data_IF_079499841662
#
_entry.id   IF_079499841662
#
_cell.length_a   1.000
_cell.length_b   1.000
_cell.length_c   1.000
_cell.angle_alpha   90.00
_cell.angle_beta   90.00
_cell.angle_gamma   90.00
#
_symmetry.space_group_name_H-M   'P 1'
#
loop_
_entity.id
_entity.type
_entity.pdbx_description
1 polymer ?
#
# COMPACT_ATOMS: atom_id res chain seq x y z
N UNK A 1 -14.24 -1.40 -30.04
CA UNK A 1 -15.74 -1.70 -29.73
C UNK A 1 -15.69 -0.73 -28.23
N UNK A 2 -17.08 -0.03 -28.28
CA UNK A 2 -16.90 1.16 -27.72
C UNK A 2 -17.03 0.76 -25.71
N UNK A 3 -16.04 1.58 -25.44
CA UNK A 3 -15.96 1.20 -23.77
C UNK A 3 -16.95 2.63 -23.60
N UNK A 4 -17.78 2.31 -22.30
CA UNK A 4 -19.17 3.28 -21.85
C UNK A 4 -18.12 3.35 -20.88
N UNK A 5 -18.25 4.90 -20.49
CA UNK A 5 -17.61 5.94 -19.50
C UNK A 5 -19.05 5.62 -18.47
N UNK A 6 -18.96 5.51 -17.58
CA UNK A 6 -20.24 5.76 -16.43
C UNK A 6 -19.80 6.79 -15.98
N UNK A 7 -20.67 8.25 -16.58
CA UNK A 7 -21.13 9.37 -15.88
C UNK A 7 -22.21 8.99 -14.66
N UNK A 8 -22.01 8.96 -13.41
CA UNK A 8 -22.98 8.93 -12.60
C UNK A 8 -23.54 10.64 -12.17
N UNK A 9 -24.71 11.01 -12.54
CA UNK A 9 -25.07 12.28 -12.44
C UNK A 9 -25.58 12.42 -11.04
N UNK A 10 -25.59 12.89 -10.35
CA UNK A 10 -25.77 12.90 -8.40
C UNK A 10 -26.84 14.50 -9.15
N UNK A 11 -28.13 14.18 -8.67
CA UNK A 11 -29.20 15.16 -8.21
C UNK A 11 -29.32 15.80 -7.17
N UNK A 12 -28.65 17.16 -7.01
CA UNK A 12 -28.96 17.58 -5.88
C UNK A 12 -30.13 18.50 -5.59
N UNK A 13 -30.90 17.96 -4.57
CA UNK A 13 -32.18 18.24 -3.72
C UNK A 13 -31.63 19.42 -2.89
N UNK A 14 -31.94 20.85 -2.71
CA UNK A 14 -31.88 21.66 -1.95
C UNK A 14 -32.97 21.86 -0.99
N UNK A 15 -33.05 21.60 -0.13
CA UNK A 15 -34.07 21.64 1.12
C UNK A 15 -33.69 22.97 2.07
N UNK A 16 -33.85 24.31 1.73
CA UNK A 16 -33.86 25.10 2.93
C UNK A 16 -34.46 25.31 3.93
N UNK A 17 -33.89 25.23 5.02
CA UNK A 17 -34.47 25.53 6.31
C UNK A 17 -33.31 26.19 7.09
N UNK A 18 -33.69 27.20 8.17
CA UNK A 18 -33.66 28.56 8.54
C UNK A 18 -32.79 28.19 9.74
N UNK A 19 -32.85 29.28 10.48
CA UNK A 19 -31.59 29.04 12.12
C UNK A 19 -32.76 29.28 12.95
N UNK A 20 -32.50 28.10 13.47
CA UNK A 20 -32.89 28.19 15.08
C UNK A 20 -31.43 28.55 16.03
N UNK A 21 -31.20 29.30 16.62
CA UNK A 21 -30.36 29.81 18.02
C UNK A 21 -30.87 29.19 19.03
N UNK A 22 -30.07 27.76 20.02
CA UNK A 22 -30.03 27.64 21.37
C UNK A 22 -29.14 28.26 22.13
N UNK A 23 -29.36 29.50 22.99
CA UNK A 23 -28.70 29.84 24.49
C UNK A 23 -27.65 29.18 25.02
N UNK A 24 -26.50 29.42 25.23
CA UNK A 24 -25.45 28.89 25.98
C UNK A 24 -25.66 29.29 27.50
N UNK A 25 -25.51 28.42 28.34
CA UNK A 25 -25.69 28.20 29.76
C UNK A 25 -24.90 27.38 30.54
N UNK A 26 -23.63 28.13 30.90
CA UNK A 26 -23.30 27.09 32.28
C UNK A 26 -21.65 26.45 32.03
N UNK A 27 -20.99 27.46 31.90
CA UNK A 27 -19.03 26.25 32.25
C UNK A 27 -18.84 26.15 33.39
N UNK A 28 -18.90 24.57 33.49
CA UNK A 28 -18.08 23.75 34.40
C UNK A 28 -16.92 23.25 34.24
N UNK A 29 -15.91 23.92 34.37
CA UNK A 29 -14.37 23.38 34.32
C UNK A 29 -14.22 22.23 34.97
N UNK A 30 -13.88 20.78 34.55
CA UNK A 30 -13.42 19.57 35.11
C UNK A 30 -12.15 19.84 34.70
N UNK A 31 -10.96 19.51 35.75
CA UNK A 31 -9.48 18.98 35.12
C UNK A 31 -9.74 17.86 35.16
N UNK A 32 -8.70 17.04 34.23
CA UNK A 32 -8.23 15.69 34.20
C UNK A 32 -7.93 15.39 35.21
N UNK A 33 -7.97 14.31 35.19
CA UNK A 33 -6.69 12.98 36.21
C UNK A 33 -5.75 13.09 36.11
N UNK A 34 -4.61 13.45 36.52
CA UNK A 34 -3.24 13.33 36.36
C UNK A 34 -2.98 11.21 35.68
N UNK A 35 -2.48 11.31 34.54
CA UNK A 35 -1.85 9.78 34.32
C UNK A 35 -1.06 9.64 34.70
N UNK A 36 -0.32 8.61 35.90
CA UNK A 36 0.63 8.74 36.31
C UNK A 36 1.20 7.52 35.37
N UNK A 37 2.48 7.83 34.60
CA UNK A 37 2.91 7.12 33.92
C UNK A 37 3.53 5.65 33.83
N UNK A 38 3.11 5.10 33.44
CA UNK A 38 4.20 3.37 33.25
C UNK A 38 4.84 3.59 32.58
N UNK A 39 6.18 3.38 32.53
CA UNK A 39 7.20 3.73 31.44
C UNK A 39 7.33 1.93 31.13
N UNK A 40 6.72 1.71 29.81
CA UNK A 40 6.51 0.29 29.39
C UNK A 40 8.03 0.22 28.54
N UNK A 41 9.14 -0.06 29.19
CA UNK A 41 10.66 -0.28 28.47
C UNK A 41 10.12 -1.83 28.23
N UNK A 42 9.40 -2.09 26.86
CA UNK A 42 9.48 -3.29 26.13
C UNK A 42 10.51 -2.69 24.80
N UNK A 43 11.88 -3.75 25.39
CA UNK A 43 12.65 -4.29 24.39
C UNK A 43 12.09 -4.87 22.83
N UNK A 44 11.74 -4.27 21.70
CA UNK A 44 11.22 -4.90 20.49
C UNK A 44 12.36 -6.15 20.83
N UNK A 45 11.92 -7.44 20.28
CA UNK A 45 12.81 -8.28 20.16
C UNK A 45 12.48 -8.61 18.32
N UNK A 46 13.39 -8.36 17.59
CA UNK A 46 13.10 -8.36 16.25
C UNK A 46 12.37 -9.81 15.55
N UNK A 47 11.37 -9.94 15.33
CA UNK A 47 10.91 -11.59 14.71
C UNK A 47 12.25 -12.02 13.87
N UNK A 48 13.66 -12.60 14.16
CA UNK A 48 14.55 -13.24 13.50
C UNK A 48 13.88 -14.24 12.25
N UNK A 49 13.70 -13.63 11.35
CA UNK A 49 13.10 -14.87 10.12
C UNK A 49 14.70 -15.07 9.78
N UNK A 50 15.05 -16.06 10.46
CA UNK A 50 16.08 -17.08 10.19
C UNK A 50 16.41 -17.66 8.54
N UNK A 51 16.02 -16.54 8.10
CA UNK A 51 16.43 -17.21 6.39
C UNK A 51 17.83 -16.59 5.54
N UNK A 52 18.68 -18.01 6.07
CA UNK A 52 20.27 -18.05 5.00
C UNK A 52 19.82 -18.18 3.16
N UNK A 53 19.56 -17.34 2.47
CA UNK A 53 19.53 -17.32 1.27
C UNK A 53 20.43 -15.69 1.33
N UNK A 54 21.12 -16.13 -0.09
CA UNK A 54 21.99 -15.33 -0.46
C UNK A 54 21.45 -14.10 -1.82
N UNK A 55 19.85 -13.77 -1.39
CA UNK A 55 19.60 -12.84 -2.54
C UNK A 55 18.35 -11.84 -1.38
N UNK A 56 19.23 -10.81 -1.95
CA UNK A 56 17.89 -9.92 -0.94
C UNK A 56 16.57 -10.13 -1.44
N UNK A 57 15.27 -10.39 -1.34
CA UNK A 57 14.17 -10.15 -1.83
C UNK A 57 13.54 -8.83 -1.20
N UNK A 58 12.99 -7.78 -1.89
CA UNK A 58 12.20 -7.10 -1.87
C UNK A 58 10.88 -7.04 -2.48
N UNK A 59 10.01 -7.17 -1.45
CA UNK A 59 8.54 -6.99 -2.19
C UNK A 59 8.25 -5.76 -1.56
N UNK A 60 7.04 -5.12 -2.14
CA UNK A 60 6.34 -3.98 -2.21
C UNK A 60 6.02 -3.89 -0.99
N UNK A 61 6.09 -2.84 -0.18
CA UNK A 61 5.43 -2.71 1.53
C UNK A 61 6.54 -2.95 2.43
N UNK A 62 7.70 -3.60 1.79
CA UNK A 62 9.05 -3.56 3.05
C UNK A 62 9.11 -5.45 2.92
N UNK A 63 8.12 -6.20 3.10
CA UNK A 63 8.09 -7.46 3.05
C UNK A 63 7.03 -8.16 2.69
N UNK A 64 7.11 -10.29 2.81
CA UNK A 64 5.92 -10.37 2.32
C UNK A 64 4.52 -10.48 3.30
N UNK A 65 4.44 -10.02 4.03
CA UNK A 65 3.31 -9.66 5.02
C UNK A 65 2.48 -8.40 4.22
N UNK A 66 2.88 -7.55 3.90
CA UNK A 66 2.59 -6.14 3.43
C UNK A 66 2.08 -5.05 4.42
N UNK A 67 3.30 -5.44 5.51
CA UNK A 67 3.14 -4.19 6.52
C UNK A 67 3.32 -2.96 6.28
N UNK A 68 3.72 -2.62 5.92
CA UNK A 68 4.32 -1.07 5.73
C UNK A 68 5.24 -0.63 6.28
N UNK A 69 6.40 -1.44 7.06
CA UNK A 69 7.24 -1.45 8.33
C UNK A 69 8.70 -1.90 7.60
N UNK A 70 9.20 -0.66 7.65
CA UNK A 70 10.78 -0.43 7.18
C UNK A 70 11.79 -0.53 8.32
N UNK A 71 12.81 -1.01 8.55
CA UNK A 71 13.79 -1.63 9.65
C UNK A 71 15.10 -0.30 9.42
N UNK A 72 14.65 1.22 9.17
CA UNK A 72 15.36 2.32 8.89
C UNK A 72 15.29 3.35 9.70
N UNK A 73 16.21 3.89 10.35
CA UNK A 73 16.19 5.51 10.70
C UNK A 73 15.04 6.42 9.93
N UNK A 74 13.87 7.16 11.36
CA UNK A 74 13.22 8.07 10.30
C UNK A 74 14.23 9.47 10.69
N UNK A 75 13.33 9.93 9.53
CA UNK A 75 13.47 11.30 8.93
C UNK A 75 12.79 12.10 9.59
N UNK A 76 13.40 12.87 11.13
CA UNK A 76 12.59 13.63 12.09
C UNK A 76 12.41 15.29 11.48
N UNK A 77 13.73 15.40 10.80
CA UNK A 77 13.31 17.02 10.03
C UNK A 77 12.82 16.97 8.96
N UNK A 78 11.71 18.73 8.96
CA UNK A 78 11.71 18.89 7.01
C UNK A 78 12.88 18.69 6.15
N UNK A 79 12.88 17.66 5.29
CA UNK A 79 14.11 17.33 4.23
C UNK A 79 13.80 18.28 3.13
N UNK A 80 14.64 18.46 2.21
CA UNK A 80 15.04 19.21 1.18
C UNK A 80 15.29 18.19 0.16
N UNK A 81 14.68 18.56 -0.77
CA UNK A 81 14.92 18.14 -2.11
C UNK A 81 16.46 17.73 -2.56
N UNK A 82 17.11 16.97 -2.53
CA UNK A 82 18.13 16.54 -3.38
C UNK A 82 18.33 16.64 -4.87
N UNK A 83 17.40 15.74 -5.24
CA UNK A 83 17.57 15.80 -6.79
C UNK A 83 15.92 15.80 -7.18
N UNK A 84 15.48 16.00 -8.47
CA UNK A 84 14.39 15.73 -9.17
C UNK A 84 14.66 15.45 -10.32
N UNK A 85 13.87 14.35 -11.04
CA UNK A 85 13.86 13.85 -12.73
C UNK A 85 12.50 13.68 -12.92
N UNK A 86 12.59 13.86 -14.12
CA UNK A 86 11.42 13.45 -14.94
C UNK A 86 12.07 12.30 -15.87
N UNK A 87 11.08 11.05 -15.71
CA UNK A 87 10.90 10.06 -16.22
C UNK A 87 9.48 9.78 -17.21
N UNK A 88 8.79 9.95 -16.83
CA UNK A 88 7.60 9.96 -17.62
C UNK A 88 6.12 10.81 -17.80
N UNK A 89 5.16 10.99 -19.00
CA UNK A 89 4.41 12.31 -18.73
C UNK A 89 3.25 11.98 -18.14
N UNK A 90 3.17 10.46 -17.13
CA UNK A 90 2.35 10.26 -16.50
C UNK A 90 2.57 10.24 -14.83
N UNK A 91 1.36 9.95 -14.50
CA UNK A 91 1.86 9.35 -12.86
C UNK A 91 2.74 8.40 -12.98
N UNK A 92 3.41 8.25 -11.80
CA UNK A 92 3.88 6.83 -11.10
C UNK A 92 3.69 6.17 -10.19
N UNK A 93 3.99 5.08 -10.10
CA UNK A 93 3.68 4.14 -8.82
C UNK A 93 4.48 4.27 -7.80
N UNK A 94 4.54 3.54 -6.55
CA UNK A 94 5.17 3.48 -5.60
C UNK A 94 6.59 3.33 -6.07
N UNK A 95 7.76 3.26 -5.29
CA UNK A 95 8.77 2.61 -5.56
C UNK A 95 9.28 2.01 -5.12
N UNK A 96 10.29 1.08 -5.53
CA UNK A 96 10.71 0.10 -5.19
C UNK A 96 12.74 0.18 -4.69
N UNK A 97 13.19 0.01 -3.82
CA UNK A 97 14.74 0.16 -3.76
C UNK A 97 15.81 -0.86 -3.18
N UNK A 98 16.65 -1.32 -4.32
CA UNK A 98 17.64 -2.34 -4.18
C UNK A 98 18.68 -1.91 -4.97
N UNK A 99 19.60 -2.20 -3.47
CA UNK A 99 21.48 -2.20 -4.03
C UNK A 99 21.37 -0.12 -4.67
N UNK A 100 21.04 0.79 -4.45
CA UNK A 100 21.26 1.89 -5.08
C UNK A 100 20.08 1.76 -6.14
N UNK A 101 19.99 1.32 -6.87
CA UNK A 101 18.94 1.80 -7.74
C UNK A 101 16.77 1.44 -7.25
N UNK A 102 16.42 2.72 -7.88
CA UNK A 102 15.19 2.72 -7.57
C UNK A 102 14.47 2.39 -8.81
N UNK A 103 13.52 1.55 -8.35
CA UNK A 103 12.24 1.23 -9.74
C UNK A 103 10.62 1.35 -9.38
N UNK A 104 10.66 1.98 -10.73
CA UNK A 104 8.90 2.30 -10.22
C UNK A 104 8.22 2.51 -11.94
N UNK A 105 6.84 1.99 -11.56
CA UNK A 105 6.42 1.90 -12.92
C UNK A 105 5.37 3.34 -13.30
N UNK A 106 4.97 3.10 -14.43
CA UNK A 106 4.37 4.11 -15.19
C UNK A 106 3.20 4.02 -15.06
N UNK A 107 2.10 5.07 -14.63
CA UNK A 107 1.02 4.24 -14.34
C UNK A 107 0.43 4.50 -15.79
N UNK A 108 0.08 5.36 -16.77
CA UNK A 108 -0.45 5.63 -17.90
C UNK A 108 0.10 5.57 -18.91
N UNK A 109 1.90 4.84 -18.95
CA UNK A 109 3.04 4.41 -20.61
C UNK A 109 3.61 3.29 -20.35
N UNK A 110 3.00 2.28 -19.25
CA UNK A 110 3.35 0.91 -19.14
C UNK A 110 4.69 0.87 -19.15
N UNK A 111 5.30 1.67 -18.85
CA UNK A 111 6.92 1.57 -18.50
C UNK A 111 7.62 1.13 -17.18
N UNK A 112 8.20 -0.11 -16.73
CA UNK A 112 9.16 0.06 -16.01
C UNK A 112 10.76 0.75 -15.74
N UNK A 113 10.87 2.02 -15.05
CA UNK A 113 11.91 2.71 -14.95
C UNK A 113 12.80 2.00 -13.76
N UNK A 114 14.16 2.26 -14.06
CA UNK A 114 15.21 2.60 -13.51
C UNK A 114 15.97 3.56 -13.21
N UNK A 115 16.13 3.85 -12.05
CA UNK A 115 17.01 5.28 -11.57
C UNK A 115 18.29 4.76 -10.74
N UNK A 116 19.14 5.36 -10.56
CA UNK A 116 20.42 5.85 -10.39
C UNK A 116 19.81 6.23 -8.81
N UNK A 117 19.93 5.63 -7.48
CA UNK A 117 19.54 6.04 -6.04
C UNK A 117 19.95 7.37 -5.93
N UNK A 118 21.37 7.93 -6.34
CA UNK A 118 22.25 9.16 -5.56
C UNK A 118 22.09 10.30 -6.41
N UNK A 119 21.77 9.96 -7.97
CA UNK A 119 21.63 10.47 -9.00
C UNK A 119 20.34 11.04 -9.28
N UNK A 120 19.56 9.89 -9.41
CA UNK A 120 18.31 10.21 -10.20
C UNK A 120 18.56 9.84 -11.62
N UNK A 121 19.38 9.68 -12.28
CA UNK A 121 20.08 9.49 -13.70
C UNK A 121 18.79 8.36 -13.83
N UNK A 122 18.25 8.41 -15.29
CA UNK A 122 17.45 7.37 -15.50
C UNK A 122 18.87 6.18 -16.10
N UNK A 123 18.47 4.84 -15.42
CA UNK A 123 19.44 3.92 -16.02
C UNK A 123 18.81 2.91 -17.40
N UNK A 124 17.92 2.62 -16.93
CA UNK A 124 16.81 2.28 -18.32
C UNK A 124 15.51 2.03 -17.78
N UNK A 125 14.56 1.91 -18.96
CA UNK A 125 13.38 1.80 -19.36
C UNK A 125 12.88 0.83 -20.14
N UNK A 126 11.80 -0.15 -19.57
CA UNK A 126 11.40 -1.08 -20.21
C UNK A 126 9.82 -1.43 -20.61
N UNK A 127 9.46 -1.38 -21.82
CA UNK A 127 8.03 -0.90 -21.58
C UNK A 127 7.29 -2.83 -22.19
N UNK A 128 6.16 -2.40 -22.30
CA UNK A 128 4.88 -3.52 -22.52
C UNK A 128 3.93 -4.17 -21.11
N UNK A 129 3.67 -3.22 -20.61
CA UNK A 129 2.61 -3.37 -19.73
C UNK A 129 1.31 -2.34 -20.12
N UNK A 130 1.11 -1.57 -20.62
CA UNK A 130 0.23 -0.53 -21.12
C UNK A 130 0.19 0.22 -20.07
N UNK A 131 -0.70 -0.27 -18.87
CA UNK A 131 -0.34 0.77 -17.60
C UNK A 131 0.03 -0.36 -16.70
N UNK A 132 0.72 0.43 -15.94
CA UNK A 132 0.92 -0.16 -14.18
C UNK A 132 0.29 0.34 -13.40
N UNK A 133 -0.59 -0.14 -12.47
CA UNK A 133 -1.06 0.28 -11.24
C UNK A 133 -0.06 -0.51 -9.98
N UNK A 134 0.69 -0.85 -10.51
CA UNK A 134 1.93 -1.88 -9.35
C UNK A 134 3.40 -1.63 -9.48
N UNK A 135 4.49 -1.94 -8.79
CA UNK A 135 5.60 -1.51 -9.21
C UNK A 135 6.26 -2.83 -9.47
N UNK A 136 5.75 -4.04 -8.67
CA UNK A 136 6.61 -5.23 -8.92
C UNK A 136 6.95 -5.94 -7.70
N UNK A 137 8.03 -6.78 -7.69
CA UNK A 137 9.02 -7.08 -6.74
C UNK A 137 10.36 -7.93 -7.25
N UNK A 138 11.32 -7.48 -6.36
CA UNK A 138 12.64 -8.11 -6.64
C UNK A 138 12.98 -9.35 -5.99
N UNK A 139 14.13 -10.19 -6.49
CA UNK A 139 14.90 -11.11 -5.99
C UNK A 139 16.10 -11.45 -6.75
N UNK A 140 17.32 -10.89 -5.74
CA UNK A 140 18.22 -11.51 -6.21
C UNK A 140 18.48 -10.56 -7.37
N UNK A 141 19.02 -10.93 -8.81
CA UNK A 141 18.81 -10.13 -10.00
C UNK A 141 17.73 -9.92 -11.18
N UNK A 142 16.71 -10.54 -10.39
CA UNK A 142 15.37 -10.69 -11.45
C UNK A 142 14.35 -9.37 -10.58
N UNK A 143 13.64 -8.50 -11.23
CA UNK A 143 12.43 -7.82 -11.35
C UNK A 143 11.55 -8.16 -11.90
N UNK A 144 10.59 -8.73 -11.15
CA UNK A 144 8.95 -9.23 -11.76
C UNK A 144 7.98 -8.14 -11.76
N UNK A 145 7.43 -7.90 -12.51
CA UNK A 145 5.81 -6.80 -12.73
C UNK A 145 5.21 -7.01 -14.00
N UNK A 146 4.00 -6.65 -13.72
CA UNK A 146 3.40 -7.09 -14.32
C UNK A 146 1.81 -5.58 -14.60
N UNK A 147 1.04 -5.66 -15.34
CA UNK A 147 0.27 -4.35 -15.80
C UNK A 147 -1.27 -4.95 -17.06
N UNK A 148 -1.63 -3.77 -17.08
CA UNK A 148 -2.53 -4.02 -18.10
C UNK A 148 -2.49 -4.58 -19.28
N UNK A 149 -1.47 -5.16 -19.55
CA UNK A 149 -1.40 -5.81 -21.07
C UNK A 149 -1.49 -7.37 -21.05
N UNK A 150 -2.22 -7.53 -19.45
CA UNK A 150 -1.89 -8.83 -19.24
C UNK A 150 -0.47 -9.64 -19.28
N UNK A 151 0.48 -8.89 -19.21
CA UNK A 151 1.78 -9.71 -18.94
C UNK A 151 2.25 -9.34 -17.72
N UNK A 152 2.78 -10.54 -17.34
CA UNK A 152 3.76 -10.39 -16.21
C UNK A 152 5.11 -10.67 -16.95
N UNK A 153 6.03 -9.75 -16.49
CA UNK A 153 7.84 -10.44 -17.00
C UNK A 153 8.77 -10.28 -15.83
N UNK A 154 9.78 -10.72 -16.07
CA UNK A 154 10.78 -10.90 -15.41
C UNK A 154 11.58 -10.44 -16.12
N UNK A 155 12.53 -9.14 -15.22
CA UNK A 155 13.66 -8.76 -16.12
C UNK A 155 14.74 -8.85 -15.42
N UNK A 156 16.09 -8.48 -16.34
CA UNK A 156 17.40 -8.51 -15.54
C UNK A 156 17.48 -7.26 -14.80
N UNK A 157 17.44 -6.88 -13.43
CA UNK A 157 16.81 -5.54 -12.81
C UNK A 157 18.15 -4.16 -13.10
N UNK A 158 19.05 -4.93 -13.23
CA UNK A 158 20.50 -4.01 -14.27
C UNK A 158 20.37 -3.29 -15.02
N UNK A 159 19.75 -4.21 -16.48
CA UNK A 159 19.74 -3.61 -17.52
C UNK A 159 18.03 -3.43 -18.13
N UNK A 160 17.23 -4.48 -17.63
CA UNK A 160 15.92 -4.10 -18.12
C UNK A 160 15.66 -5.18 -19.02
N UNK A 161 16.45 -5.79 -19.74
CA UNK A 161 16.73 -7.21 -20.61
C UNK A 161 15.37 -8.07 -20.05
N UNK A 162 14.56 -8.36 -20.81
CA UNK A 162 13.56 -9.52 -20.48
C UNK A 162 14.07 -10.78 -20.19
N UNK A 163 13.71 -11.45 -19.15
CA UNK A 163 14.40 -13.30 -18.88
C UNK A 163 13.03 -13.83 -19.29
N UNK A 164 12.12 -13.76 -18.86
CA UNK A 164 10.95 -14.51 -19.46
C UNK A 164 9.65 -13.22 -19.14
N UNK A 165 8.39 -13.77 -19.58
CA UNK A 165 7.04 -13.79 -19.98
C UNK A 165 6.24 -14.56 -19.74
N UNK A 166 4.79 -14.02 -18.75
CA UNK A 166 3.67 -15.29 -18.24
C UNK A 166 2.43 -14.28 -18.77
N UNK A 167 1.84 -15.06 -19.50
CA UNK A 167 0.32 -14.30 -19.92
C UNK A 167 -0.55 -14.89 -18.89
N UNK A 168 -1.09 -13.85 -17.72
CA UNK A 168 -1.96 -14.04 -16.88
C UNK A 168 -3.05 -14.45 -17.05
N UNK A 169 -4.02 -14.00 -18.26
CA UNK A 169 -5.16 -14.04 -19.00
C UNK A 169 -5.77 -12.48 -18.85
N UNK A 170 -5.95 -11.80 -17.37
CA UNK A 170 -5.99 -10.51 -16.75
C UNK A 170 -5.03 -10.03 -16.46
N UNK A 171 -5.62 -8.48 -16.37
CA UNK A 171 -4.55 -7.40 -15.98
C UNK A 171 -4.20 -7.68 -14.50
N UNK A 172 -2.71 -7.31 -14.51
CA UNK A 172 -2.27 -7.79 -12.83
C UNK A 172 -2.25 -6.12 -12.33
N UNK A 173 -3.08 -5.78 -11.29
CA UNK A 173 -3.10 -4.70 -10.54
C UNK A 173 -2.23 -4.56 -9.18
N UNK A 174 -2.45 -5.55 -8.57
CA UNK A 174 -1.48 -5.75 -7.99
C UNK A 174 -0.19 -5.96 -7.80
N UNK A 175 0.83 -6.02 -7.08
CA UNK A 175 2.32 -5.72 -6.52
C UNK A 175 2.52 -7.38 -6.54
N UNK A 176 3.53 -8.35 -7.57
CA UNK A 176 3.55 -9.15 -7.44
C UNK A 176 3.97 -9.47 -6.28
N UNK A 177 4.08 -10.80 -5.33
CA UNK A 177 4.67 -11.03 -4.04
C UNK A 177 5.81 -12.64 -4.45
N UNK A 178 7.30 -12.31 -3.90
CA UNK A 178 8.08 -13.28 -3.88
C UNK A 178 8.38 -13.83 -2.58
N UNK A 179 8.34 -14.49 -2.92
CA UNK A 179 9.20 -15.87 -1.24
C UNK A 179 10.06 -16.92 -1.78
N UNK A 180 10.78 -17.03 -1.72
CA UNK A 180 11.97 -18.05 -1.85
C UNK A 180 11.81 -17.54 -3.55
N UNK A 181 11.93 -18.75 -4.18
CA UNK A 181 11.87 -19.41 -5.42
C UNK A 181 10.76 -19.04 -6.14
N UNK A 182 9.70 -18.75 -5.88
CA UNK A 182 8.06 -18.32 -5.99
C UNK A 182 7.59 -17.21 -6.45
N UNK A 183 6.63 -16.49 -7.73
CA UNK A 183 6.20 -15.38 -7.65
C UNK A 183 4.65 -15.61 -7.52
N UNK A 184 3.97 -14.85 -6.52
CA UNK A 184 2.64 -15.36 -6.76
C UNK A 184 2.09 -13.80 -7.22
N UNK A 185 0.65 -13.92 -8.25
CA UNK A 185 0.52 -12.87 -8.83
C UNK A 185 -1.21 -12.67 -8.81
N UNK A 186 -1.69 -11.88 -8.50
CA UNK A 186 -2.81 -11.98 -8.30
C UNK A 186 -3.82 -11.17 -9.56
N UNK A 187 -5.08 -11.71 -10.12
CA UNK A 187 -5.71 -11.14 -11.33
C UNK A 187 -6.93 -10.89 -10.52
N UNK A 188 -7.92 -10.04 -11.38
CA UNK A 188 -9.63 -10.46 -11.12
C UNK A 188 -10.33 -11.89 -10.90
N UNK A 189 -9.61 -12.60 -11.36
CA UNK A 189 -9.89 -13.92 -11.82
C UNK A 189 -9.17 -15.24 -11.00
N UNK A 190 -7.79 -14.89 -10.73
CA UNK A 190 -7.21 -16.05 -10.44
C UNK A 190 -5.88 -15.01 -9.35
N UNK A 191 -5.40 -16.40 -8.28
CA UNK A 191 -4.85 -15.87 -7.85
C UNK A 191 -3.58 -17.15 -8.47
N UNK A 192 -2.10 -16.75 -8.85
CA UNK A 192 -1.31 -17.71 -9.78
C UNK A 192 0.21 -17.48 -8.78
N UNK A 193 0.82 -18.81 -8.83
CA UNK A 193 2.37 -19.36 -8.48
C UNK A 193 2.87 -19.85 -8.99
N UNK A 194 4.16 -18.66 -9.63
CA UNK A 194 4.71 -18.78 -11.24
C UNK A 194 6.38 -18.90 -9.90
N UNK A 195 7.30 -19.93 -11.17
CA UNK A 195 8.48 -20.13 -10.99
C UNK A 195 9.26 -19.24 -10.83
N UNK A 196 10.31 -18.83 -10.26
CA UNK A 196 10.87 -17.41 -10.27
C UNK A 196 12.01 -17.54 -11.48
N UNK A 197 12.37 -18.31 -11.78
CA UNK A 197 13.53 -18.40 -12.46
C UNK A 197 13.29 -18.28 -14.13
N UNK A 198 12.09 -19.51 -14.41
CA UNK A 198 11.37 -19.98 -15.61
C UNK A 198 10.40 -19.15 -16.26
N UNK A 199 9.54 -18.57 -15.04
CA UNK A 199 8.07 -18.14 -15.00
C UNK A 199 6.83 -19.23 -15.59
N UNK A 200 7.14 -20.46 -15.14
CA UNK A 200 6.07 -21.59 -15.45
C UNK A 200 5.14 -21.32 -14.53
N UNK A 201 4.04 -21.69 -15.01
CA UNK A 201 2.88 -21.76 -13.87
C UNK A 201 3.15 -22.89 -12.92
N UNK A 202 3.31 -22.85 -11.77
CA UNK A 202 3.17 -24.06 -10.47
C UNK A 202 1.56 -24.51 -10.28
N UNK A 203 1.06 -23.66 -9.84
CA UNK A 203 -0.99 -23.72 -9.59
C UNK A 203 -1.24 -22.10 -10.17
N UNK A 204 -2.84 -22.12 -10.53
CA UNK A 204 -3.39 -20.95 -10.43
C UNK A 204 -4.73 -21.81 -9.74
N UNK A 205 -5.54 -20.42 -9.13
CA UNK A 205 -6.75 -20.96 -8.27
C UNK A 205 -7.37 -19.67 -8.26
N UNK A 206 -8.70 -19.92 -8.58
CA UNK A 206 -9.95 -18.85 -9.11
C UNK A 206 -10.39 -18.18 -7.95
N UNK A 207 -10.19 -17.13 -7.78
CA UNK A 207 -10.40 -16.40 -6.79
C UNK A 207 -11.87 -15.88 -6.55
N UNK A 208 -12.39 -15.65 -8.01
CA UNK A 208 -14.06 -15.47 -7.81
C UNK A 208 -14.28 -14.99 -9.70
N UNK A 209 -15.93 -14.42 -9.64
CA UNK A 209 -15.95 -14.12 -11.11
C UNK A 209 -16.12 -12.36 -11.11
N UNK A 210 -15.72 -11.77 -10.42
CA UNK A 210 -16.41 -9.93 -10.04
C UNK A 210 -14.77 -9.48 -10.93
N UNK A 211 -15.14 -8.75 -11.81
CA UNK A 211 -13.83 -7.91 -11.78
C UNK A 211 -13.25 -6.62 -11.52
N UNK A 212 -13.64 -6.84 -10.22
CA UNK A 212 -13.32 -5.68 -8.87
C UNK A 212 -11.98 -5.87 -8.64
N UNK A 213 -11.65 -4.02 -7.68
CA UNK A 213 -10.18 -4.14 -8.04
C UNK A 213 -9.82 -5.52 -6.87
N UNK A 214 -8.07 -5.37 -7.17
CA UNK A 214 -7.37 -6.67 -6.67
C UNK A 214 -6.50 -6.14 -5.80
N UNK A 215 -6.27 -6.64 -4.80
CA UNK A 215 -4.91 -6.31 -3.38
C UNK A 215 -4.21 -7.54 -4.10
N UNK A 216 -2.45 -6.54 -3.40
CA UNK A 216 -1.32 -7.06 -3.79
C UNK A 216 -1.30 -8.56 -3.03
N UNK A 217 -1.02 -9.84 -3.04
CA UNK A 217 -1.10 -11.05 -2.10
C UNK A 217 -0.17 -10.47 -1.37
N UNK A 218 -0.66 -10.90 -0.04
CA UNK A 218 0.20 -10.92 1.22
C UNK A 218 0.67 -12.72 1.31
N UNK A 219 2.04 -13.16 2.16
CA UNK A 219 2.16 -14.44 2.71
C UNK A 219 2.75 -14.38 4.17
N UNK A 220 1.78 -15.24 4.93
CA UNK A 220 2.72 -15.52 6.38
C UNK A 220 3.00 -17.38 6.43
N UNK A 221 3.91 -17.65 6.83
CA UNK A 221 3.29 -19.19 7.75
C UNK A 221 3.04 -20.08 6.07
N UNK A 222 3.55 -20.13 4.97
CA UNK A 222 3.21 -21.42 4.02
C UNK A 222 1.33 -21.05 3.57
N UNK A 223 1.09 -19.50 3.67
CA UNK A 223 -0.26 -19.26 3.87
C UNK A 223 -0.27 -18.02 2.41
N UNK A 224 -1.09 -17.72 1.43
CA UNK A 224 -0.74 -16.80 0.46
C UNK A 224 -2.68 -16.63 0.97
N UNK A 225 -2.19 -14.62 1.47
CA UNK A 225 -3.69 -14.05 1.77
C UNK A 225 -4.05 -13.13 0.30
N UNK A 226 -5.22 -13.28 -0.13
CA UNK A 226 -5.31 -12.57 -1.38
C UNK A 226 -6.85 -12.07 -1.62
N UNK A 227 -7.02 -11.26 -2.59
CA UNK A 227 -8.47 -10.64 -2.41
C UNK A 227 -8.73 -10.86 -4.09
N UNK A 228 -10.28 -11.05 -3.98
CA UNK A 228 -10.81 -11.86 -5.23
C UNK A 228 -12.45 -11.09 -5.41
N UNK A 229 -12.12 -9.35 -5.68
CA UNK A 229 -13.31 -8.85 -5.91
C UNK A 229 -13.87 -8.43 -4.03
N UNK A 230 -14.76 -9.57 -3.59
CA UNK A 230 -16.08 -9.36 -2.90
C UNK A 230 -15.53 -10.78 -1.78
N UNK A 231 -14.58 -11.54 -2.09
CA UNK A 231 -13.75 -12.55 -1.47
C UNK A 231 -12.24 -12.54 -0.72
N UNK A 232 -12.27 -12.40 0.45
CA UNK A 232 -10.91 -12.59 1.18
C UNK A 232 -10.83 -13.84 1.31
N UNK A 233 -9.08 -14.86 0.44
CA UNK A 233 -8.91 -15.54 0.58
C UNK A 233 -7.95 -15.97 1.40
N UNK A 234 -7.61 -17.32 1.94
CA UNK A 234 -6.14 -18.13 2.33
C UNK A 234 -6.35 -19.18 1.41
N UNK A 235 -4.87 -19.19 0.80
CA UNK A 235 -4.35 -20.01 -0.20
C UNK A 235 -3.26 -21.06 0.66
N UNK A 236 -2.79 -22.58 0.30
CA UNK A 236 -1.82 -22.80 1.22
C UNK A 236 -0.93 -22.58 -0.06
N UNK A 237 0.25 -22.21 -0.07
CA UNK A 237 1.24 -21.55 -0.64
C UNK A 237 2.07 -22.78 -2.06
N UNK A 238 1.97 -23.91 -1.51
CA UNK A 238 2.60 -24.83 -2.25
C UNK A 238 1.69 -25.08 -3.54
N UNK A 239 0.44 -25.74 -3.14
CA UNK A 239 -0.46 -26.04 -3.81
C UNK A 239 -1.83 -24.94 -4.26
N UNK A 240 -1.87 -23.95 -3.93
CA UNK A 240 -3.02 -23.32 -4.65
C UNK A 240 -4.40 -23.65 -3.90
N UNK A 241 -4.21 -24.98 -2.86
CA UNK A 241 -5.51 -24.91 -2.22
C UNK A 241 -6.14 -23.66 -1.42
N UNK A 242 -7.46 -24.07 -1.75
CA UNK A 242 -8.17 -22.75 -0.54
C UNK A 242 -8.32 -23.50 0.86
N UNK A 243 -7.79 -22.49 1.96
CA UNK A 243 -8.25 -23.26 3.31
C UNK A 243 -9.42 -22.40 3.85
N UNK A 244 -9.29 -21.46 3.37
CA UNK A 244 -10.66 -20.72 4.00
C UNK A 244 -10.64 -19.16 2.75
N UNK A 245 -12.54 -18.92 2.97
CA UNK A 245 -12.46 -17.66 2.26
C UNK A 245 -13.87 -17.32 3.61
N UNK A 246 -14.21 -15.62 3.18
CA UNK A 246 -14.99 -14.96 3.63
C UNK A 246 -15.71 -14.07 2.93
N UNK A 247 -16.72 -13.94 2.29
CA UNK A 247 -17.09 -12.84 1.73
C UNK A 247 -17.91 -11.24 2.11
N UNK A 248 -17.94 -10.55 1.52
CA UNK A 248 -18.41 -9.33 1.52
C UNK A 248 -19.37 -9.07 0.34
N UNK A 249 -20.43 -7.66 1.43
CA UNK A 249 -20.90 -7.23 0.13
C UNK A 249 -21.02 -6.08 -0.78
N UNK A 250 -19.43 -5.33 -0.24
CA UNK A 250 -18.77 -4.48 -1.28
C UNK A 250 -17.02 -5.13 -1.36
N UNK A 251 -16.33 -4.74 -2.57
CA UNK A 251 -14.99 -5.22 -2.41
C UNK A 251 -14.29 -5.24 -1.51
N UNK A 252 -13.57 -6.23 -0.94
CA UNK A 252 -11.68 -6.03 -0.14
C UNK A 252 -11.03 -5.10 -1.40
N UNK A 253 -10.16 -4.60 -0.41
CA UNK A 253 -9.08 -3.75 -1.18
C UNK A 253 -7.87 -4.48 -0.52
N UNK A 254 -6.63 -3.47 -0.49
CA UNK A 254 -5.56 -3.90 -0.01
C UNK A 254 -5.40 -4.37 1.21
N UNK A 255 -4.39 -5.43 1.69
CA UNK A 255 -4.16 -6.11 2.61
C UNK A 255 -2.97 -6.43 3.38
N UNK A 256 -2.73 -6.47 4.73
CA UNK A 256 -1.37 -6.68 5.21
C UNK A 256 -2.11 -7.67 6.15
N UNK A 257 -1.00 -8.84 6.61
CA UNK A 257 -1.25 -9.84 7.51
C UNK A 257 -0.36 -9.28 8.65
N UNK A 258 -0.52 -9.59 10.06
CA UNK A 258 0.31 -9.71 10.92
C UNK A 258 -0.24 -10.23 12.63
N UNK A 259 0.56 -10.67 13.18
CA UNK A 259 0.26 -11.23 14.30
C UNK A 259 -0.98 -12.45 14.67
N UNK A 260 -0.91 -12.80 13.42
CA UNK A 260 -2.28 -13.86 13.44
C UNK A 260 -3.57 -13.31 13.08
N UNK A 261 -3.52 -11.76 12.51
CA UNK A 261 -4.66 -11.43 11.63
C UNK A 261 -4.33 -11.24 10.03
N UNK A 262 -5.65 -11.42 9.42
CA UNK A 262 -5.42 -10.19 8.19
C UNK A 262 -6.66 -9.09 8.48
N UNK A 263 -5.72 -8.10 7.85
CA UNK A 263 -6.53 -6.60 7.84
C UNK A 263 -6.40 -6.24 6.68
N UNK A 264 -7.70 -6.21 6.25
CA UNK A 264 -8.58 -4.86 5.23
C UNK A 264 -9.18 -3.97 5.04
N UNK A 265 -8.98 -3.09 4.27
CA UNK A 265 -9.78 -2.34 3.84
C UNK A 265 -10.93 -2.48 2.95
N UNK A 266 -12.07 -1.79 3.28
CA UNK A 266 -13.42 -1.96 2.16
C UNK A 266 -14.00 -0.87 1.92
N UNK A 267 -14.70 -0.98 1.03
CA UNK A 267 -15.57 -0.38 0.14
C UNK A 267 -16.72 0.45 0.81
N UNK A 268 -16.70 -0.67 2.12
CA UNK A 268 -18.54 -0.12 2.76
C UNK A 268 -18.16 0.55 4.25
N UNK A 269 -17.04 1.55 4.11
CA UNK A 269 -16.35 1.87 5.38
C UNK A 269 -15.89 1.98 6.61
N UNK A 270 -15.82 0.15 6.59
CA UNK A 270 -15.20 -0.30 7.21
C UNK A 270 -13.77 -1.16 7.20
N UNK A 271 -12.91 -0.72 8.42
CA UNK A 271 -11.62 -1.82 8.07
C UNK A 271 -11.51 -2.64 9.22
N UNK A 272 -11.49 -3.71 8.81
CA UNK A 272 -11.49 -5.17 9.35
C UNK A 272 -10.45 -5.70 9.61
N UNK A 273 -10.19 -6.36 10.80
CA UNK A 273 -9.56 -7.76 10.74
C UNK A 273 -9.95 -9.17 11.04
N UNK A 274 -9.39 -9.99 10.23
CA UNK A 274 -10.10 -11.45 10.47
C UNK A 274 -9.15 -12.57 11.31
N UNK A 275 -9.43 -13.23 11.72
CA UNK A 275 -8.79 -14.58 12.36
C UNK A 275 -8.07 -14.60 11.24
N UNK A 276 -6.56 -15.27 11.05
CA UNK A 276 -5.70 -15.86 10.14
C UNK A 276 -5.80 -16.99 9.71
N UNK A 277 -6.00 -17.76 10.69
CA UNK A 277 -6.36 -19.27 10.33
C UNK A 277 -7.96 -20.06 9.91
N UNK A 278 -8.81 -18.69 10.42
CA UNK A 278 -10.51 -19.10 10.62
C UNK A 278 -10.89 -18.62 9.42
N UNK A 279 -11.12 -17.23 8.96
CA UNK A 279 -11.49 -16.34 8.25
C UNK A 279 -12.54 -15.50 8.71
N UNK A 280 -12.68 -15.39 10.43
CA UNK A 280 -13.58 -15.10 11.47
C UNK A 280 -13.00 -13.49 11.09
N UNK A 281 -14.31 -12.55 10.98
CA UNK A 281 -14.17 -11.45 11.64
C UNK A 281 -14.17 -11.02 12.98
N UNK A 282 -12.74 -10.87 13.60
CA UNK A 282 -12.68 -10.78 14.93
C UNK A 282 -13.22 -8.84 15.44
N UNK A 283 -12.31 -8.16 14.70
CA UNK A 283 -13.37 -6.76 15.03
C UNK A 283 -13.58 -5.76 13.62
N UNK A 284 -14.15 -4.69 13.55
CA UNK A 284 -14.22 -3.76 12.57
C UNK A 284 -14.19 -2.30 13.42
N UNK A 285 -13.82 -1.42 12.41
CA UNK A 285 -13.82 0.25 12.74
C UNK A 285 -14.45 0.54 11.35
N UNK A 286 -15.30 1.60 11.83
CA UNK A 286 -16.26 2.17 10.74
C UNK A 286 -15.33 3.99 11.44
N UNK A 287 -15.15 4.10 9.46
CA UNK A 287 -14.86 5.69 9.60
C UNK A 287 -16.01 6.08 8.79
N UNK A 288 -15.31 7.80 8.24
CA UNK A 288 -16.44 8.83 7.29
C UNK A 288 -16.22 8.14 6.08
N UNK A 289 -15.38 7.58 5.42
CA UNK A 289 -15.16 7.44 4.03
C UNK A 289 -14.69 5.66 4.07
N UNK A 290 -14.26 5.30 2.55
CA UNK A 290 -13.87 4.02 2.26
C UNK A 290 -12.13 4.04 2.66
N UNK A 291 -11.73 2.61 2.36
CA UNK A 291 -10.61 2.56 2.83
C UNK A 291 -10.02 1.88 1.92
N UNK A 292 -9.17 2.25 0.86
CA UNK A 292 -8.34 1.96 -0.28
C UNK A 292 -7.14 1.52 -0.33
N UNK A 293 -6.49 1.70 1.19
CA UNK A 293 -4.78 1.13 1.09
C UNK A 293 -4.73 0.37 1.70
N UNK A 294 -3.64 -0.42 1.66
CA UNK A 294 -3.35 -1.46 2.79
C UNK A 294 -2.63 -0.59 4.38
N UNK A 295 -2.64 -0.91 5.46
CA UNK A 295 -2.32 -0.77 6.47
C UNK A 295 -1.01 -0.51 6.64
N UNK A 296 -0.27 0.27 7.66
CA UNK A 296 0.94 0.05 8.10
C UNK A 296 0.83 -0.58 9.25
N UNK A 297 1.44 -1.84 9.86
CA UNK A 297 1.17 -2.13 11.28
C UNK A 297 2.41 -2.64 11.34
N UNK A 298 2.53 -1.67 12.76
CA UNK A 298 3.90 -1.74 13.67
C UNK A 298 3.93 -1.60 14.87
N UNK A 299 3.84 -3.21 15.56
CA UNK A 299 3.81 -3.58 16.85
C UNK A 299 2.34 -3.95 17.12
N UNK A 300 1.76 -3.26 18.13
CA UNK A 300 0.27 -2.98 18.49
C UNK A 300 -0.66 -2.29 18.08
N UNK A 301 0.18 -1.72 16.82
CA UNK A 301 -0.69 -0.32 15.85
C UNK A 301 -0.67 -0.67 14.11
N UNK A 302 -1.91 0.22 13.93
CA UNK A 302 -2.42 -0.07 12.82
C UNK A 302 -2.84 1.18 12.24
N UNK A 303 -2.00 1.45 10.90
CA UNK A 303 -1.92 2.99 10.52
C UNK A 303 -3.02 2.57 8.93
N UNK A 304 -4.47 3.12 9.24
CA UNK A 304 -5.25 3.13 8.09
C UNK A 304 -5.04 4.26 7.80
N UNK A 305 -4.79 4.87 6.37
CA UNK A 305 -5.54 6.13 5.54
C UNK A 305 -6.75 6.02 4.96
N UNK A 306 -8.21 6.98 4.88
CA UNK A 306 -9.22 6.95 4.65
C UNK A 306 -9.86 8.00 3.63
N UNK A 307 -10.20 8.23 2.71
CA UNK A 307 -11.09 9.01 1.74
C UNK A 307 -11.74 10.08 2.89
N UNK A 308 -12.02 10.21 3.57
CA UNK A 308 -12.87 10.74 4.35
C UNK A 308 -11.88 12.40 4.98
N UNK A 309 -10.64 11.78 4.46
CA UNK A 309 -9.47 13.37 4.87
C UNK A 309 -8.77 12.60 6.41
N UNK A 310 -9.06 11.37 7.11
CA UNK A 310 -7.78 10.55 7.83
C UNK A 310 -6.89 9.78 7.65
N UNK A 311 -6.18 10.08 8.52
CA UNK A 311 -5.23 8.69 8.94
C UNK A 311 -5.44 8.69 10.63
N UNK A 312 -6.11 7.38 10.55
CA UNK A 312 -6.32 6.50 11.60
C UNK A 312 -5.07 5.77 12.37
N UNK A 313 -5.04 5.85 13.66
CA UNK A 313 -4.42 4.42 14.20
C UNK A 313 -5.56 4.00 15.10
N UNK A 314 -4.92 2.64 14.85
CA UNK A 314 -5.98 1.66 15.82
C UNK A 314 -4.94 0.85 16.37
N UNK A 315 -5.87 -0.08 17.43
CA UNK A 315 -4.93 -1.03 18.02
C UNK A 315 -5.20 -2.39 17.48
N UNK A 316 -4.06 -2.56 16.97
CA UNK A 316 -4.46 -3.72 15.75
C UNK A 316 -4.90 -5.12 16.28
N UNK A 317 -5.29 -5.05 17.79
CA UNK A 317 -5.98 -6.53 18.19
C UNK A 317 -7.69 -6.17 18.52
N UNK A 318 -7.86 -4.92 18.71
CA UNK A 318 -9.23 -4.78 19.16
C UNK A 318 -9.83 -3.78 18.09
N UNK A 319 -9.39 -3.15 17.78
CA UNK A 319 -9.70 -2.50 16.61
C UNK A 319 -9.70 -1.01 17.30
N UNK A 320 -9.48 -0.53 18.30
CA UNK A 320 -9.94 0.40 19.16
C UNK A 320 -9.48 1.84 18.50
N UNK A 321 -9.61 2.98 18.78
CA UNK A 321 -9.28 3.97 17.88
C UNK A 321 -8.33 4.54 18.64
N UNK A 322 -6.71 4.57 18.61
CA UNK A 322 -5.69 5.11 19.28
C UNK A 322 -5.70 7.23 19.31
N UNK A 323 -5.81 7.19 17.67
CA UNK A 323 -5.81 8.95 17.52
C UNK A 323 -6.13 8.79 15.87
N UNK A 324 -6.22 10.08 15.49
CA UNK A 324 -6.51 10.22 14.15
C UNK A 324 -5.98 11.93 13.67
N UNK A 325 -5.68 11.79 12.56
CA UNK A 325 -4.61 13.37 12.52
C UNK A 325 -5.59 13.24 10.83
N UNK A 326 -6.16 14.75 10.56
CA UNK A 326 -6.77 15.21 9.48
C UNK A 326 -5.60 15.69 8.34
N UNK A 327 -5.83 15.28 7.35
CA UNK A 327 -4.93 15.54 6.49
C UNK A 327 -5.66 16.93 5.40
N UNK A 328 -4.87 17.26 4.46
CA UNK A 328 -5.31 18.56 3.35
C UNK A 328 -6.43 17.72 2.71
N UNK A 329 -6.43 16.46 2.00
CA UNK A 329 -6.37 15.87 0.63
C UNK A 329 -7.30 14.68 1.64
N UNK A 330 -7.96 13.97 0.58
CA UNK A 330 -8.27 12.30 0.92
C UNK A 330 -6.66 11.27 1.12
N UNK A 331 -6.87 11.19 2.70
CA UNK A 331 -5.54 9.79 2.56
C UNK A 331 -5.47 8.67 2.31
N UNK A 332 -5.35 8.31 1.02
CA UNK A 332 -5.46 7.09 0.41
C UNK A 332 -4.40 6.47 0.31
N UNK A 333 -3.18 7.02 0.33
CA UNK A 333 -2.47 6.65 -0.40
C UNK A 333 -1.56 5.67 1.09
N UNK A 334 -0.55 4.72 0.85
CA UNK A 334 -0.75 3.86 1.74
C UNK A 334 0.35 3.91 3.15
N UNK A 335 0.13 4.04 4.62
CA UNK A 335 0.79 4.79 5.29
C UNK A 335 2.32 3.57 5.24
N UNK A 336 3.56 4.56 5.71
CA UNK A 336 4.69 3.77 5.75
C UNK A 336 5.57 4.28 7.23
N UNK A 337 5.65 3.20 7.90
CA UNK A 337 6.82 3.01 9.06
C UNK A 337 7.80 3.02 9.17
N UNK A 338 8.72 4.28 9.82
CA UNK A 338 10.02 3.81 10.38
C UNK A 338 10.50 4.37 11.67
N UNK A 339 10.98 4.17 12.49
CA UNK A 339 11.94 4.15 13.77
C UNK A 339 10.58 5.48 14.18
N UNK A 340 9.44 5.03 14.44
CA UNK A 340 8.26 5.73 15.01
C UNK A 340 8.10 6.69 14.68
N UNK A 341 8.18 6.86 12.95
CA UNK A 341 7.56 7.78 12.39
C UNK A 341 6.38 7.13 11.28
N UNK A 342 5.25 7.85 11.41
CA UNK A 342 4.37 7.37 10.28
C UNK A 342 4.48 8.25 9.19
N UNK A 343 4.66 7.69 7.98
CA UNK A 343 4.64 8.64 6.66
C UNK A 343 3.33 8.43 6.06
N UNK A 344 2.73 9.72 5.64
CA UNK A 344 1.62 9.11 4.56
C UNK A 344 1.07 10.39 3.80
N UNK A 345 0.73 10.14 2.66
CA UNK A 345 0.63 11.43 1.26
C UNK A 345 -0.66 11.49 1.51
N UNK A 346 -1.45 12.76 1.22
CA UNK A 346 -2.66 12.85 0.84
C UNK A 346 -2.25 12.98 -0.72
N UNK A 347 -4.23 12.84 -0.95
CA UNK A 347 -4.51 12.89 -3.16
C UNK A 347 -5.83 13.56 -2.68
N UNK A 348 -6.21 13.44 -3.95
CA UNK A 348 -7.96 14.02 -4.29
C UNK A 348 -7.85 13.56 -5.66
N UNK A 349 -9.24 12.70 -5.23
CA UNK A 349 -10.36 12.15 -6.43
C UNK A 349 -10.39 13.21 -7.32
N UNK A 350 -10.97 14.15 -6.45
CA UNK A 350 -11.94 15.35 -7.67
C UNK A 350 -11.19 16.30 -8.23
N UNK A 351 -9.72 16.69 -7.58
CA UNK A 351 -9.04 17.61 -8.29
C UNK A 351 -8.00 17.12 -9.39
N UNK A 352 -7.56 17.08 -10.47
CA UNK A 352 -6.71 16.30 -11.43
C UNK A 352 -5.20 17.35 -10.87
N UNK A 353 -5.01 18.80 -10.48
CA UNK A 353 -3.84 18.92 -10.21
C UNK A 353 -4.45 19.86 -8.55
N UNK A 354 -2.84 19.92 -7.92
CA UNK A 354 -2.76 21.11 -6.82
C UNK A 354 -2.04 20.29 -6.08
N UNK A 355 -1.75 21.42 -4.42
CA UNK A 355 -0.66 21.17 -3.29
C UNK A 355 -1.25 19.50 -2.59
N UNK A 356 -0.10 18.98 -2.68
CA UNK A 356 -0.21 17.54 -2.43
C UNK A 356 0.72 17.52 -1.26
N UNK A 357 0.70 16.72 -0.04
CA UNK A 357 1.72 16.63 1.06
C UNK A 357 2.10 15.43 1.55
N UNK A 358 2.87 15.26 1.73
CA UNK A 358 3.56 13.81 2.57
C UNK A 358 3.57 14.42 3.83
N UNK A 359 3.27 13.63 5.11
CA UNK A 359 3.12 13.83 6.28
C UNK A 359 4.40 13.29 6.92
N UNK A 360 4.91 13.54 7.92
CA UNK A 360 5.66 13.06 8.67
C UNK A 360 4.70 12.95 10.33
N UNK A 361 4.53 11.96 10.55
CA UNK A 361 3.69 12.18 12.42
C UNK A 361 4.56 10.95 13.41
N UNK A 362 4.76 11.53 14.47
CA UNK A 362 4.73 10.72 15.41
C UNK A 362 3.69 9.54 15.26
N UNK A 363 4.11 8.52 15.20
CA UNK A 363 3.14 7.18 15.46
C UNK A 363 2.61 6.90 16.95
N UNK A 364 3.12 7.19 18.09
CA UNK A 364 2.54 6.82 19.41
C UNK A 364 1.51 7.81 19.19
N UNK A 365 1.58 9.53 19.07
CA UNK A 365 0.48 10.34 19.40
C UNK A 365 -0.01 10.78 18.38
N UNK A 366 0.28 10.31 17.12
CA UNK A 366 -0.67 11.21 15.71
C UNK A 366 0.05 12.86 15.80
N UNK A 367 1.23 13.07 16.69
CA UNK A 367 1.86 14.83 16.64
C UNK A 367 2.19 14.58 15.31
N UNK A 368 2.03 15.99 14.43
CA UNK A 368 2.41 16.33 13.21
C UNK A 368 3.80 16.84 13.48
N UNK A 369 4.81 16.32 12.93
CA UNK A 369 6.33 16.16 13.02
C UNK A 369 6.75 17.07 11.73
N UNK A 370 6.54 17.22 10.63
CA UNK A 370 6.57 18.27 9.52
C UNK A 370 5.69 17.75 8.29
N UNK A 371 5.64 18.23 7.11
CA UNK A 371 4.95 18.34 6.28
C UNK A 371 5.43 19.24 4.89
N UNK A 372 5.63 17.90 3.77
CA UNK A 372 6.42 18.45 2.55
C UNK A 372 5.27 18.56 1.68
N UNK A 373 5.19 19.67 0.39
CA UNK A 373 4.85 20.29 -0.10
C UNK A 373 4.91 19.95 -1.29
N UNK A 374 4.20 19.21 -2.27
CA UNK A 374 4.48 18.96 -3.54
C UNK A 374 2.86 19.82 -4.78
N UNK A 375 3.47 19.78 -6.21
CA UNK A 375 2.28 19.74 -7.03
C UNK A 375 2.26 18.54 -8.02
N UNK A 376 1.27 17.61 -7.58
CA UNK A 376 0.95 16.95 -8.36
C UNK A 376 -0.54 16.74 -8.72
N UNK A 377 -0.92 15.71 -9.17
CA UNK A 377 -2.04 14.71 -9.19
C UNK A 377 -2.47 13.78 -8.13
N UNK A 378 -1.47 13.24 -8.19
CA UNK A 378 -1.20 11.96 -7.39
C UNK A 378 -0.09 12.01 -6.47
N UNK A 379 -0.25 11.35 -5.02
CA UNK A 379 1.30 11.48 -3.94
C UNK A 379 1.09 9.88 -3.74
N UNK A 380 1.81 8.83 -4.42
CA UNK A 380 1.59 7.42 -4.07
C UNK A 380 2.56 7.42 -2.80
N UNK A 381 2.61 5.86 -1.76
CA UNK A 381 2.88 5.96 -0.64
C UNK A 381 4.96 6.22 -0.99
N UNK A 382 5.61 6.84 -0.02
CA UNK A 382 6.94 6.84 -0.32
C UNK A 382 7.49 5.44 -0.02
N UNK A 383 9.04 5.63 -1.05
CA UNK A 383 9.79 4.64 -0.35
C UNK A 383 10.65 5.21 0.64
N UNK A 384 11.48 4.48 0.97
CA UNK A 384 12.61 4.86 2.45
C UNK A 384 14.01 4.32 1.55
N UNK A 385 15.29 4.51 2.54
CA UNK A 385 16.67 4.23 2.57
C UNK A 385 17.06 4.99 3.95
N UNK A 386 18.35 4.74 4.06
CA UNK A 386 18.90 4.82 5.05
C UNK A 386 19.24 6.49 5.28
N UNK A 387 18.31 7.21 3.94
CA UNK A 387 19.40 8.52 4.23
C UNK A 387 18.11 9.42 3.73
N UNK A 388 16.79 8.95 3.20
CA UNK A 388 16.37 9.54 2.20
C UNK A 388 14.92 9.11 1.69
N UNK A 389 13.92 9.69 2.07
CA UNK A 389 12.74 9.59 1.49
C UNK A 389 12.55 9.81 -0.09
N UNK A 390 12.08 8.78 -1.06
CA UNK A 390 11.97 9.12 -2.95
C UNK A 390 10.01 8.72 -2.62
N UNK A 391 9.87 10.00 -3.68
CA UNK A 391 8.50 10.20 -3.42
C UNK A 391 8.47 10.61 -5.13
N UNK A 392 7.28 9.85 -5.96
CA UNK A 392 6.44 9.51 -6.91
C UNK A 392 5.71 10.63 -7.52
N UNK A 393 5.67 11.26 -8.24
CA UNK A 393 4.71 12.29 -8.47
C UNK A 393 4.32 12.35 -9.87
N UNK A 394 3.47 13.25 -10.35
CA UNK A 394 3.05 13.41 -12.33
C UNK A 394 4.21 13.11 -12.48
N UNK A 395 4.92 12.09 -13.02
CA UNK A 395 6.17 11.97 -13.91
C UNK A 395 7.40 11.89 -13.42
N UNK A 396 7.47 12.47 -12.25
CA UNK A 396 9.02 12.91 -11.53
C UNK A 396 9.00 11.90 -10.62
N UNK A 397 10.14 11.83 -9.86
CA UNK A 397 10.86 11.30 -8.67
C UNK A 397 11.49 12.11 -8.43
N UNK A 398 11.29 12.28 -7.11
CA UNK A 398 12.11 13.25 -6.00
C UNK A 398 12.34 12.48 -4.79
N UNK A 399 14.04 12.66 -4.83
CA UNK A 399 14.44 12.60 -3.13
C UNK A 399 14.76 13.42 -2.62
N UNK A 400 13.96 13.23 -1.11
CA UNK A 400 13.96 14.30 -0.10
C UNK A 400 14.97 13.90 0.85
N UNK A 401 16.10 14.88 1.45
CA UNK A 401 16.69 14.38 2.77
C UNK A 401 17.24 15.40 3.84
#
# INVERSE_FOLDING_TARGET
MLYRVMTICLLSILVACGPTTPQLSGSETRTPPAITGLAITQTMTPVADDISVNSTIVNYRGNAQRTGVYDLPAILELPEVQWQTSVSSTWLMPSLIADGILYTGGGGDGFLYALDLQTGEKLWATGGFDQMDSTGAIAGDIIVAGGYSNLVQALDRHSGEPIWSFNAHYFVQGSPLIVEDVVYIATPQACSALDLQTGQLIWETATGEDDSFMGAPAYENGVIYTTGGKRLLALDSESGTEIWHTESATPFLALAVADGFVYVGNMDRFFRAFDQNTGQEVWKFEAGGEFWSAPAIAGDILYAGNVDKYIYALDSRTGEKLWSFETAGDAVSEPVFADGVVYVSDSSHLFPSGTRHLYALDAITGELLWTFETVSTFLPAPALDDNAIYITTRGEVLALK
#
